data_IF_886814297509
#
_entry.id   IF_886814297509
#
_cell.length_a   1.000
_cell.length_b   1.000
_cell.length_c   1.000
_cell.angle_alpha   90.00
_cell.angle_beta   90.00
_cell.angle_gamma   90.00
#
_symmetry.space_group_name_H-M   'P 1'
#
loop_
_entity.id
_entity.type
_entity.pdbx_description
1 polymer ?
#
# COMPACT_ATOMS: atom_id res chain seq x y z
N UNK A 1 -0.97 -17.92 20.37
CA UNK A 1 -1.64 -17.20 19.63
C UNK A 1 -2.69 -15.66 20.06
N UNK A 2 -1.72 -14.18 19.98
CA UNK A 2 -3.16 -13.36 20.63
C UNK A 2 -3.77 -13.72 19.04
N UNK A 3 -5.30 -13.44 19.79
CA UNK A 3 -6.55 -13.13 18.77
C UNK A 3 -5.91 -11.98 17.80
N UNK A 4 -5.28 -10.85 17.56
CA UNK A 4 -4.73 -9.94 16.97
C UNK A 4 -4.24 -10.52 15.77
N UNK A 5 -2.90 -11.76 15.80
CA UNK A 5 -2.31 -12.12 15.50
C UNK A 5 -3.37 -13.30 14.48
N UNK A 6 -4.34 -14.05 15.24
CA UNK A 6 -4.80 -15.12 14.56
C UNK A 6 -5.83 -14.22 13.38
N UNK A 7 -6.45 -12.86 13.73
CA UNK A 7 -7.15 -12.26 12.69
C UNK A 7 -6.00 -11.41 11.45
N UNK A 8 -5.56 -11.50 11.89
CA UNK A 8 -4.22 -10.94 10.59
C UNK A 8 -3.84 -12.14 9.94
N UNK A 9 -3.32 -13.40 10.47
CA UNK A 9 -3.35 -14.52 9.92
C UNK A 9 -4.41 -14.90 8.80
N UNK A 10 -5.63 -15.46 9.14
CA UNK A 10 -6.45 -15.25 8.85
C UNK A 10 -6.23 -14.44 7.37
N UNK A 11 -6.64 -12.65 7.61
CA UNK A 11 -6.77 -12.20 6.37
C UNK A 11 -5.78 -11.86 5.42
N UNK A 12 -4.36 -11.93 6.35
CA UNK A 12 -3.12 -12.56 5.20
C UNK A 12 -3.14 -13.66 4.44
N UNK A 13 -3.96 -14.79 4.63
CA UNK A 13 -3.91 -15.85 3.93
C UNK A 13 -4.93 -15.36 2.99
N UNK A 14 -6.30 -14.87 3.02
CA UNK A 14 -7.13 -14.75 2.07
C UNK A 14 -6.55 -13.48 1.22
N UNK A 15 -6.00 -12.72 1.31
CA UNK A 15 -5.41 -11.75 0.81
C UNK A 15 -4.40 -11.94 -0.04
N UNK A 16 -3.45 -13.07 0.17
CA UNK A 16 -2.74 -14.32 -0.46
C UNK A 16 -3.08 -14.62 -1.76
N UNK A 17 -4.39 -15.37 -1.60
CA UNK A 17 -5.12 -15.81 -2.72
C UNK A 17 -5.19 -14.83 -3.72
N UNK A 18 -5.78 -13.34 -3.55
CA UNK A 18 -5.72 -12.44 -4.79
C UNK A 18 -4.52 -12.54 -5.36
N UNK A 19 -3.39 -12.79 -4.85
CA UNK A 19 -1.71 -12.57 -5.75
C UNK A 19 -1.92 -11.15 -5.01
N UNK A 20 -0.37 -10.75 -5.30
CA UNK A 20 0.49 -9.78 -5.19
C UNK A 20 0.37 -8.57 -5.99
N UNK A 21 -0.14 -9.16 -7.16
CA UNK A 21 -0.31 -8.15 -8.48
C UNK A 21 -1.94 -7.05 -7.96
N UNK A 22 -2.73 -7.83 -7.57
CA UNK A 22 -3.88 -7.72 -7.23
C UNK A 22 -4.24 -6.36 -6.13
N UNK A 23 -3.45 -6.98 -5.01
CA UNK A 23 -3.20 -6.38 -3.59
C UNK A 23 -2.27 -5.24 -4.14
N UNK A 24 -1.42 -4.81 -4.91
CA UNK A 24 -1.00 -3.81 -5.03
C UNK A 24 -1.36 -2.94 -5.78
N UNK A 25 -2.17 -3.47 -6.74
CA UNK A 25 -3.11 -2.45 -7.13
C UNK A 25 -4.37 -2.04 -6.01
N UNK A 26 -4.81 -2.71 -5.68
CA UNK A 26 -6.17 -2.17 -4.74
C UNK A 26 -5.62 -1.48 -3.72
N UNK A 27 -4.41 -1.64 -2.95
CA UNK A 27 -4.20 -0.58 -2.11
C UNK A 27 -2.82 0.34 -2.26
N UNK A 28 -1.92 0.44 -3.53
CA UNK A 28 -1.44 1.06 -3.86
C UNK A 28 -1.77 1.84 -4.65
N UNK A 29 -3.40 1.85 -5.27
CA UNK A 29 -4.07 2.95 -5.92
C UNK A 29 -4.11 4.24 -4.83
N UNK A 30 -4.62 3.21 -3.90
CA UNK A 30 -5.00 4.85 -2.67
C UNK A 30 -4.12 5.42 -2.40
N UNK A 31 -2.97 4.56 -2.02
CA UNK A 31 -1.85 5.02 -1.55
C UNK A 31 -0.96 5.96 -2.49
N UNK A 32 -1.02 5.99 -3.83
CA UNK A 32 -0.62 7.05 -4.73
C UNK A 32 -1.36 8.27 -5.14
N UNK A 33 -2.81 7.66 -4.63
CA UNK A 33 -3.68 8.83 -4.41
C UNK A 33 -3.22 10.19 -3.76
N UNK A 34 -3.37 9.36 -2.62
CA UNK A 34 -2.76 10.52 -1.21
C UNK A 34 -1.91 11.26 -1.18
N UNK A 35 -0.64 10.37 -1.65
CA UNK A 35 0.76 11.37 -1.89
C UNK A 35 0.63 12.23 -3.16
N UNK A 36 0.02 11.71 -4.19
CA UNK A 36 -0.48 13.49 -5.55
C UNK A 36 -1.02 14.11 -4.60
N UNK A 37 -2.32 14.06 -3.55
CA UNK A 37 -3.42 14.94 -3.01
C UNK A 37 -2.35 15.70 -2.13
N UNK A 38 -1.45 15.12 -1.55
CA UNK A 38 -0.47 15.54 -0.09
C UNK A 38 0.64 16.50 -0.56
N UNK A 39 1.10 15.69 -1.83
CA UNK A 39 2.00 17.23 -2.66
C UNK A 39 1.65 18.14 -3.33
N UNK A 40 0.09 17.76 -4.12
CA UNK A 40 -0.43 19.06 -4.55
C UNK A 40 -0.97 20.02 -3.32
N UNK A 41 -1.34 19.77 -2.14
CA UNK A 41 -1.74 20.41 -1.50
C UNK A 41 -0.57 21.55 -1.35
N UNK A 42 0.99 20.61 -0.68
CA UNK A 42 1.67 22.00 -0.65
C UNK A 42 2.15 22.68 -1.51
N UNK A 43 2.17 22.78 -2.76
CA UNK A 43 2.25 23.11 -4.16
C UNK A 43 1.30 24.17 -3.87
N UNK A 44 0.15 24.33 -3.27
CA UNK A 44 -0.55 25.07 -3.60
C UNK A 44 -0.42 26.47 -2.52
N UNK A 45 0.66 25.87 -1.54
CA UNK A 45 1.17 27.73 -0.96
C UNK A 45 2.23 28.25 -2.10
N UNK A 46 2.40 28.06 -2.56
CA UNK A 46 3.11 28.87 -4.17
C UNK A 46 2.27 29.15 -5.60
N UNK A 47 1.53 28.15 -5.57
CA UNK A 47 0.87 28.36 -7.19
C UNK A 47 -0.95 28.27 -6.85
N UNK A 48 -1.42 28.76 -7.93
CA UNK A 48 -2.76 28.56 -7.96
C UNK A 48 -3.30 26.95 -8.04
N UNK A 49 -4.88 26.83 -7.86
CA UNK A 49 -5.60 25.28 -7.88
C UNK A 49 -5.13 24.52 -9.49
N UNK A 50 -5.69 25.95 -10.24
CA UNK A 50 -5.46 25.47 -11.80
C UNK A 50 -4.06 24.79 -12.02
N UNK A 51 -3.10 25.56 -11.04
CA UNK A 51 -1.71 25.08 -11.74
C UNK A 51 -1.22 23.87 -11.59
N UNK A 52 -1.56 23.41 -10.39
CA UNK A 52 -1.12 22.25 -9.25
C UNK A 52 -2.40 21.04 -9.96
N UNK A 53 -3.16 21.31 -10.39
CA UNK A 53 -4.18 19.80 -10.68
C UNK A 53 -4.50 19.81 -11.79
N UNK A 54 -4.92 21.16 -12.77
CA UNK A 54 -5.14 21.24 -14.13
C UNK A 54 -4.37 20.92 -15.06
N UNK A 55 -3.11 20.71 -15.12
CA UNK A 55 -2.13 20.61 -16.00
C UNK A 55 -1.86 19.70 -16.43
N UNK A 56 -1.38 19.46 -17.84
CA UNK A 56 -1.02 17.80 -18.63
C UNK A 56 0.31 17.21 -17.75
N UNK A 57 1.47 18.88 -16.93
CA UNK A 57 2.21 17.84 -15.94
C UNK A 57 2.05 17.25 -14.14
N UNK A 58 0.27 18.47 -13.99
CA UNK A 58 0.29 17.28 -12.48
C UNK A 58 -0.85 15.78 -13.26
N UNK A 59 -1.17 15.90 -14.60
CA UNK A 59 -1.55 14.37 -14.94
C UNK A 59 -0.50 13.67 -15.06
N UNK A 60 0.59 13.98 -15.52
CA UNK A 60 1.96 13.01 -15.77
C UNK A 60 2.39 12.65 -14.45
N UNK A 61 2.30 14.07 -12.90
CA UNK A 61 2.43 13.73 -11.71
C UNK A 61 1.82 12.61 -10.96
N UNK A 62 0.55 12.56 -11.41
CA UNK A 62 -0.50 11.76 -10.79
C UNK A 62 -0.27 10.05 -10.83
N UNK A 63 0.08 10.31 -12.11
CA UNK A 63 0.00 8.76 -12.77
C UNK A 63 1.77 8.13 -12.32
N UNK A 64 2.56 8.74 -12.17
CA UNK A 64 4.05 8.68 -11.58
C UNK A 64 3.53 8.43 -9.75
N UNK A 65 2.87 8.75 -9.06
CA UNK A 65 2.24 8.79 -7.50
C UNK A 65 1.51 7.42 -7.85
N UNK A 66 1.04 7.45 -8.90
CA UNK A 66 -0.19 5.68 -8.68
C UNK A 66 0.71 4.72 -8.89
N UNK A 67 1.84 4.86 -10.00
CA UNK A 67 2.67 3.54 -10.37
C UNK A 67 3.83 3.44 -9.30
N UNK A 68 3.97 4.97 -8.62
CA UNK A 68 5.21 4.67 -6.91
C UNK A 68 4.47 3.89 -5.94
N UNK A 69 2.63 4.38 -5.73
CA UNK A 69 2.04 3.26 -5.03
C UNK A 69 1.91 1.99 -5.37
N UNK A 70 1.50 1.65 -6.60
CA UNK A 70 1.32 0.21 -6.58
C UNK A 70 3.04 -0.47 -6.50
N UNK A 71 4.35 -0.02 -7.26
CA UNK A 71 5.24 -0.63 -6.77
C UNK A 71 5.74 -0.53 -5.45
N UNK A 72 5.21 0.16 -4.16
CA UNK A 72 5.76 0.46 -3.29
C UNK A 72 5.00 -0.34 -2.67
N UNK A 73 3.58 -1.36 -2.69
CA UNK A 73 3.20 -1.99 -2.12
C UNK A 73 3.30 -3.66 -2.70
N UNK A 74 3.68 -3.50 -3.80
CA UNK A 74 4.21 -4.75 -4.55
C UNK A 74 5.62 -5.42 -4.11
N UNK A 75 6.71 -4.05 -4.20
CA UNK A 75 8.05 -4.49 -3.93
C UNK A 75 8.48 -4.30 -2.34
N UNK A 76 7.59 -3.59 -1.72
CA UNK A 76 7.85 -3.23 -0.44
C UNK A 76 7.00 -3.90 1.00
N UNK A 77 5.74 -3.84 0.58
CA UNK A 77 4.22 -3.87 1.72
C UNK A 77 4.04 -5.38 1.87
N UNK A 78 4.17 -5.95 0.21
CA UNK A 78 4.13 -7.61 0.46
C UNK A 78 4.92 -8.33 1.25
N UNK A 79 6.08 -7.58 0.73
CA UNK A 79 7.69 -9.02 1.42
C UNK A 79 7.07 -8.86 3.47
N UNK A 80 6.87 -7.37 3.79
CA UNK A 80 6.94 -7.22 4.66
C UNK A 80 5.15 -7.71 5.41
N UNK A 81 4.30 -7.81 4.82
CA UNK A 81 3.08 -8.61 5.68
C UNK A 81 4.10 -10.33 5.24
N UNK A 82 4.48 -10.68 4.09
CA UNK A 82 5.12 -12.19 4.27
C UNK A 82 5.86 -12.40 5.12
N UNK A 83 6.62 -11.62 5.35
CA UNK A 83 7.51 -12.05 6.54
C UNK A 83 6.69 -12.14 8.00
N UNK A 84 5.90 -11.09 8.45
CA UNK A 84 5.43 -11.06 9.53
C UNK A 84 4.26 -12.69 9.63
N UNK A 85 3.73 -12.74 8.64
CA UNK A 85 2.59 -14.18 8.39
C UNK A 85 3.70 -15.47 8.61
N UNK A 86 4.68 -15.41 8.42
CA UNK A 86 5.79 -16.85 8.31
C UNK A 86 5.85 -16.62 10.10
N UNK A 87 6.30 -15.89 10.41
CA UNK A 87 7.36 -15.24 12.34
C UNK A 87 6.27 -15.70 13.11
N UNK A 88 4.56 -15.17 12.37
CA UNK A 88 3.68 -15.34 13.65
C UNK A 88 2.79 -16.46 13.40
N UNK A 89 3.14 -16.98 12.60
CA UNK A 89 2.73 -18.47 12.11
C UNK A 89 3.66 -19.84 13.12
N UNK A 90 4.64 -19.38 12.42
CA UNK A 90 6.03 -20.29 13.43
C UNK A 90 5.98 -20.32 15.04
N UNK A 91 5.51 -18.94 15.41
CA UNK A 91 5.19 -18.73 16.83
C UNK A 91 4.05 -19.55 17.30
N UNK A 92 3.00 -19.63 16.58
CA UNK A 92 1.66 -20.28 16.92
C UNK A 92 1.62 -21.72 16.96
N UNK A 93 2.62 -22.45 16.22
CA UNK A 93 3.29 -23.79 16.33
C UNK A 93 3.62 -24.12 17.66
N UNK A 94 5.17 -23.06 17.85
CA UNK A 94 5.70 -23.51 18.97
C UNK A 94 4.94 -23.57 20.31
N UNK A 95 3.73 -22.70 20.04
CA UNK A 95 2.79 -22.68 21.37
C UNK A 95 2.07 -23.31 22.11
N UNK A 96 1.98 -24.87 21.08
CA UNK A 96 1.26 -26.09 20.97
C UNK A 96 1.40 -26.96 21.15
N UNK A 97 2.86 -27.03 21.47
CA UNK A 97 3.83 -28.63 21.35
C UNK A 97 4.04 -28.35 23.15
#
# INVERSE_FOLDING_TARGET
MKPSDQKFVRQWAETRKMGRFKYAVIYGLGFGLILFLFTGIYNLWEKSFGEVFLTLRSAIVFLFWIAAGIIGYAVLMWPVNEYFFRRKQDSGFNSGS
#
